data_IF_168751279701
#
_entry.id   IF_168751279701
#
_cell.length_a   1.000
_cell.length_b   1.000
_cell.length_c   1.000
_cell.angle_alpha   90.00
_cell.angle_beta   90.00
_cell.angle_gamma   90.00
#
_symmetry.space_group_name_H-M   'P 1'
#
loop_
_entity.id
_entity.type
_entity.pdbx_description
1 polymer ?
#
# COMPACT_ATOMS: atom_id res chain seq x y z
N UNK A 1 -0.79 20.93 -10.75
CA UNK A 1 -1.81 19.91 -10.38
C UNK A 1 -0.47 19.18 -9.72
N UNK A 2 -0.19 19.10 -8.19
CA UNK A 2 0.87 18.63 -7.60
C UNK A 2 -0.23 17.18 -7.45
N UNK A 3 0.39 16.17 -7.66
CA UNK A 3 -0.09 14.76 -7.29
C UNK A 3 0.50 14.53 -6.01
N UNK A 4 -0.24 14.29 -4.65
CA UNK A 4 0.02 13.95 -3.32
C UNK A 4 1.20 13.05 -3.20
N UNK A 5 1.67 13.24 -2.45
CA UNK A 5 2.85 12.08 -1.78
C UNK A 5 2.14 10.72 -1.93
N UNK A 6 1.27 10.47 -1.87
CA UNK A 6 0.28 9.20 -1.27
C UNK A 6 0.57 8.12 -2.74
N UNK A 7 0.93 9.28 -4.15
CA UNK A 7 0.54 8.17 -5.43
C UNK A 7 1.99 8.01 -5.57
N UNK A 8 2.71 8.67 -4.85
CA UNK A 8 4.43 8.39 -5.31
C UNK A 8 4.79 6.79 -4.76
N UNK A 9 4.37 6.80 -3.77
CA UNK A 9 4.68 5.26 -2.82
C UNK A 9 4.21 3.57 -3.47
N UNK A 10 3.26 4.04 -4.09
CA UNK A 10 2.40 3.02 -4.71
C UNK A 10 3.00 2.26 -5.79
N UNK A 11 3.74 3.18 -6.49
CA UNK A 11 4.57 2.62 -7.54
C UNK A 11 5.58 0.96 -7.40
N UNK A 12 5.91 0.76 -6.13
CA UNK A 12 7.16 -0.46 -6.11
C UNK A 12 6.12 -1.77 -5.51
N UNK A 13 4.68 -1.71 -5.05
CA UNK A 13 4.47 -2.96 -5.23
C UNK A 13 3.82 -3.67 -6.45
N UNK A 14 3.96 -3.43 -7.86
CA UNK A 14 3.78 -3.63 -9.16
C UNK A 14 4.95 -4.74 -10.02
N UNK A 15 6.40 -4.25 -9.43
CA UNK A 15 7.40 -5.18 -9.25
C UNK A 15 7.54 -6.20 -8.67
N UNK A 16 6.63 -6.90 -7.63
CA UNK A 16 7.14 -8.04 -6.67
C UNK A 16 6.42 -9.19 -7.30
N UNK A 17 5.54 -8.91 -8.05
CA UNK A 17 4.51 -9.71 -8.31
C UNK A 17 4.60 -10.34 -9.79
N UNK A 18 5.18 -10.15 -10.33
CA UNK A 18 5.81 -10.58 -11.75
C UNK A 18 6.94 -11.82 -11.53
N UNK A 19 6.53 -12.98 -10.87
CA UNK A 19 7.32 -13.88 -10.68
C UNK A 19 7.06 -14.60 -12.06
N UNK A 20 8.23 -14.37 -13.16
CA UNK A 20 8.43 -15.14 -14.66
C UNK A 20 8.49 -16.79 -14.66
N UNK A 21 7.11 -16.78 -15.30
CA UNK A 21 6.92 -18.48 -16.05
C UNK A 21 7.41 -18.53 -17.14
N UNK A 22 8.35 -18.37 -17.34
CA UNK A 22 8.99 -18.44 -19.40
C UNK A 22 9.23 -19.93 -19.17
N UNK A 23 8.23 -20.51 -20.09
CA UNK A 23 8.48 -22.30 -20.67
C UNK A 23 8.47 -21.87 -22.33
N UNK A 24 9.62 -21.31 -22.95
CA UNK A 24 9.95 -21.42 -24.63
C UNK A 24 9.24 -22.81 -25.10
N UNK A 25 8.65 -22.61 -26.35
CA UNK A 25 8.81 -23.60 -27.25
C UNK A 25 8.68 -23.18 -28.78
N UNK A 26 9.53 -23.12 -29.25
CA UNK A 26 9.88 -23.12 -30.75
C UNK A 26 8.73 -24.05 -31.34
N UNK A 27 7.55 -23.91 -32.77
CA UNK A 27 7.84 -24.73 -33.28
C UNK A 27 6.97 -24.23 -34.75
N UNK A 28 7.47 -24.79 -36.24
CA UNK A 28 7.76 -23.91 -37.47
C UNK A 28 6.26 -24.15 -38.08
N UNK A 29 6.35 -22.80 -39.20
CA UNK A 29 5.82 -22.35 -39.98
C UNK A 29 4.95 -23.76 -41.31
N UNK A 30 4.03 -23.65 -41.27
CA UNK A 30 3.69 -24.82 -42.83
C UNK A 30 2.18 -23.96 -43.17
N UNK A 31 2.02 -23.37 -44.29
CA UNK A 31 1.15 -22.58 -45.04
C UNK A 31 0.06 -24.08 -45.70
N UNK A 32 -1.22 -23.69 -45.81
CA UNK A 32 -2.19 -23.54 -47.18
C UNK A 32 -3.69 -24.21 -47.22
N UNK A 33 -4.58 -23.14 -47.28
CA UNK A 33 -5.86 -23.62 -48.06
C UNK A 33 -6.76 -23.56 -46.97
N UNK A 34 -7.79 -22.81 -47.65
CA UNK A 34 -9.69 -22.61 -47.55
C UNK A 34 -10.25 -23.51 -48.31
N UNK A 35 -11.19 -23.50 -47.47
CA UNK A 35 -12.60 -23.93 -47.61
C UNK A 35 -13.73 -24.01 -46.44
N UNK A 36 -14.59 -22.94 -47.20
CA UNK A 36 -15.72 -22.67 -46.09
C UNK A 36 -16.58 -23.43 -45.14
N UNK A 37 -16.81 -22.95 -44.02
CA UNK A 37 -17.50 -23.57 -43.09
C UNK A 37 -18.69 -22.59 -42.88
N UNK A 38 -19.67 -23.60 -42.40
CA UNK A 38 -20.72 -22.96 -42.13
C UNK A 38 -21.00 -22.45 -40.64
N UNK A 39 -21.53 -21.12 -40.56
CA UNK A 39 -21.77 -20.45 -39.47
C UNK A 39 -23.01 -21.12 -38.73
N UNK A 40 -22.08 -21.46 -37.46
CA UNK A 40 -22.97 -21.80 -35.91
C UNK A 40 -21.74 -21.25 -35.30
N UNK A 41 -22.85 -19.91 -34.85
CA UNK A 41 -22.20 -19.05 -33.80
C UNK A 41 -22.33 -19.54 -32.49
N UNK A 42 -21.50 -20.93 -32.25
CA UNK A 42 -20.74 -21.06 -30.88
C UNK A 42 -19.95 -19.74 -30.23
N UNK A 43 -20.86 -18.89 -29.99
CA UNK A 43 -20.19 -17.74 -28.56
C UNK A 43 -19.37 -18.57 -28.14
N UNK A 44 -18.46 -19.72 -27.65
CA UNK A 44 -17.77 -20.12 -26.94
C UNK A 44 -16.71 -18.86 -26.44
N UNK A 45 -17.27 -18.56 -25.32
CA UNK A 45 -17.18 -18.39 -24.12
C UNK A 45 -16.11 -18.69 -23.44
N UNK A 46 -14.30 -18.15 -23.75
CA UNK A 46 -13.04 -18.53 -23.11
C UNK A 46 -13.35 -19.06 -21.98
N UNK A 47 -12.99 -20.58 -21.31
CA UNK A 47 -13.13 -21.06 -20.09
C UNK A 47 -13.09 -20.29 -18.69
N UNK A 48 -13.61 -19.83 -18.19
CA UNK A 48 -13.16 -19.47 -17.35
C UNK A 48 -11.65 -18.68 -16.65
N UNK A 49 -10.90 -20.30 -16.69
CA UNK A 49 -9.54 -20.35 -16.85
C UNK A 49 -8.85 -19.49 -17.40
N UNK A 50 -9.10 -18.85 -18.71
CA UNK A 50 -8.60 -18.55 -19.87
C UNK A 50 -8.65 -16.39 -19.20
N UNK A 51 -10.39 -16.34 -18.65
CA UNK A 51 -10.60 -14.65 -18.34
C UNK A 51 -9.25 -14.30 -16.96
N UNK A 52 -9.30 -15.18 -16.24
CA UNK A 52 -8.01 -14.98 -15.40
C UNK A 52 -6.71 -14.76 -15.63
N UNK A 53 -6.23 -15.99 -16.61
CA UNK A 53 -4.75 -15.81 -17.35
C UNK A 53 -4.46 -14.25 -17.95
N UNK A 54 -5.65 -13.80 -18.95
CA UNK A 54 -5.77 -12.84 -19.44
C UNK A 54 -5.72 -11.35 -18.71
N UNK A 55 -6.89 -11.56 -17.83
CA UNK A 55 -6.77 -10.38 -16.66
C UNK A 55 -5.30 -10.25 -15.90
N UNK A 56 -4.48 -11.53 -15.48
CA UNK A 56 -3.38 -11.04 -14.80
C UNK A 56 -1.94 -10.49 -15.79
N UNK A 57 -2.43 -10.94 -16.85
CA UNK A 57 -1.62 -10.59 -18.24
C UNK A 57 -1.63 -9.36 -18.17
N UNK A 58 -3.09 -8.85 -18.86
CA UNK A 58 -3.09 -7.12 -18.46
C UNK A 58 -3.09 -6.39 -17.45
N UNK A 59 -3.35 -6.99 -16.28
CA UNK A 59 -2.87 -5.91 -14.99
C UNK A 59 -1.32 -6.08 -14.97
N UNK A 60 -0.64 -7.07 -15.71
CA UNK A 60 1.06 -7.05 -15.46
C UNK A 60 1.65 -6.01 -16.64
N UNK A 61 0.79 -5.97 -17.81
CA UNK A 61 1.01 -4.79 -18.88
C UNK A 61 0.00 -3.68 -18.61
N UNK A 62 -0.32 -3.19 -17.03
CA UNK A 62 -0.98 -2.07 -16.16
C UNK A 62 -2.41 -1.63 -16.83
N UNK A 63 -2.82 -2.68 -18.01
CA UNK A 63 -3.98 -2.56 -18.76
C UNK A 63 -5.51 -2.77 -17.80
N UNK A 64 -5.35 -1.66 -16.31
CA UNK A 64 -6.05 -2.44 -15.64
C UNK A 64 -7.91 -2.59 -15.88
N UNK A 65 -8.05 -1.62 -17.24
CA UNK A 65 -9.57 -1.82 -17.31
C UNK A 65 -9.53 -3.34 -17.91
N UNK A 66 -9.05 -3.58 -18.72
CA UNK A 66 -8.90 -4.92 -19.45
C UNK A 66 -8.97 -6.09 -17.93
N UNK A 67 -7.90 -6.19 -17.29
CA UNK A 67 -8.27 -6.79 -16.28
C UNK A 67 -8.73 -6.88 -15.29
N UNK A 68 -9.77 -5.76 -15.24
CA UNK A 68 -10.89 -5.49 -14.10
C UNK A 68 -11.71 -5.96 -15.28
N UNK A 69 -12.12 -5.97 -16.37
CA UNK A 69 -13.47 -6.38 -17.70
C UNK A 69 -12.56 -7.78 -17.45
N UNK A 70 -12.15 -8.80 -17.38
CA UNK A 70 -12.12 -9.72 -17.75
C UNK A 70 -11.84 -10.90 -16.12
N UNK A 71 -12.00 -10.10 -15.25
CA UNK A 71 -12.16 -10.57 -13.49
C UNK A 71 -13.54 -10.50 -13.46
N UNK A 72 -14.52 -9.11 -14.41
CA UNK A 72 -15.65 -9.14 -14.21
C UNK A 72 -16.41 -10.41 -15.44
N UNK A 73 -16.04 -10.50 -16.08
CA UNK A 73 -16.46 -11.71 -16.92
C UNK A 73 -16.45 -13.02 -16.20
N UNK A 74 -15.33 -13.51 -15.93
CA UNK A 74 -14.98 -14.67 -14.94
C UNK A 74 -16.05 -14.62 -13.63
N UNK A 75 -16.68 -13.25 -12.77
CA UNK A 75 -17.48 -13.63 -11.65
C UNK A 75 -19.09 -13.49 -12.34
N UNK A 76 -19.13 -13.22 -13.48
CA UNK A 76 -20.45 -13.50 -14.30
C UNK A 76 -20.78 -14.68 -14.56
N UNK A 77 -19.60 -15.70 -15.27
CA UNK A 77 -20.04 -16.44 -14.93
C UNK A 77 -19.76 -18.24 -13.80
N UNK A 78 -19.10 -17.64 -13.00
CA UNK A 78 -18.82 -18.34 -11.84
C UNK A 78 -18.80 -17.14 -11.04
N UNK A 79 -19.99 -17.32 -10.23
CA UNK A 79 -19.64 -15.61 -8.71
C UNK A 79 -19.23 -16.64 -7.71
N UNK A 80 -19.48 -17.45 -7.62
CA UNK A 80 -18.86 -18.51 -6.12
C UNK A 80 -18.35 -19.84 -6.42
N UNK A 81 -18.01 -20.25 -7.45
CA UNK A 81 -16.77 -21.60 -8.13
C UNK A 81 -15.95 -20.76 -7.63
N UNK A 82 -15.27 -22.25 -8.34
CA UNK A 82 -13.69 -22.01 -8.46
C UNK A 82 -13.14 -20.89 -9.22
N UNK A 83 -12.12 -20.36 -8.48
CA UNK A 83 -11.40 -19.28 -8.69
C UNK A 83 -12.12 -17.93 -8.58
N UNK A 84 -13.96 -18.13 -8.10
CA UNK A 84 -13.89 -16.56 -7.99
C UNK A 84 -13.68 -15.38 -7.25
N UNK A 85 -12.60 -15.97 -5.94
CA UNK A 85 -11.91 -15.80 -4.80
C UNK A 85 -10.72 -14.58 -5.66
N UNK A 86 -10.26 -15.74 -6.67
CA UNK A 86 -8.94 -15.11 -7.13
C UNK A 86 -9.52 -13.95 -8.34
N UNK A 87 -10.66 -14.47 -8.96
CA UNK A 87 -10.98 -12.72 -9.82
C UNK A 87 -11.72 -12.11 -8.87
N UNK A 88 -12.08 -11.68 -7.56
CA UNK A 88 -12.08 -10.65 -6.40
C UNK A 88 -11.11 -10.36 -6.55
N UNK A 89 -9.96 -11.11 -6.20
CA UNK A 89 -8.53 -10.29 -5.89
C UNK A 89 -8.21 -9.63 -7.29
N UNK A 90 -7.98 -10.58 -8.30
CA UNK A 90 -7.43 -9.56 -9.54
C UNK A 90 -8.24 -8.11 -9.66
N UNK A 91 -9.37 -8.50 -9.55
CA UNK A 91 -10.26 -6.82 -9.47
C UNK A 91 -9.71 -5.64 -8.84
N UNK A 92 -9.89 -6.09 -7.54
CA UNK A 92 -9.26 -5.56 -6.35
C UNK A 92 -7.98 -4.57 -6.57
N UNK A 93 -6.75 -5.74 -7.09
CA UNK A 93 -5.71 -5.62 -7.72
C UNK A 93 -5.09 -4.46 -8.37
N UNK A 94 -6.51 -4.24 -9.70
CA UNK A 94 -6.20 -3.72 -10.79
C UNK A 94 -6.98 -2.32 -10.02
N UNK A 95 -7.76 -2.31 -9.31
CA UNK A 95 -8.99 -0.99 -9.05
C UNK A 95 -7.31 -0.49 -8.05
N UNK A 96 -7.10 -1.13 -7.55
CA UNK A 96 -5.52 -0.36 -6.25
C UNK A 96 -5.03 -0.11 -7.27
N UNK A 97 -4.40 -0.51 -8.60
CA UNK A 97 -3.25 0.11 -9.43
C UNK A 97 -3.44 1.20 -10.62
N UNK A 98 -4.69 1.52 -10.64
CA UNK A 98 -5.11 2.33 -12.07
C UNK A 98 -4.90 3.56 -11.99
N UNK A 99 -4.87 4.43 -12.62
CA UNK A 99 -4.68 6.00 -12.21
C UNK A 99 -5.82 6.53 -12.06
N UNK A 100 -5.79 7.55 -11.18
CA UNK A 100 -6.66 8.18 -10.12
C UNK A 100 -6.42 9.30 -10.81
N UNK A 101 -7.37 10.36 -10.49
CA UNK A 101 -7.74 11.61 -11.07
C UNK A 101 -7.76 12.46 -9.99
N UNK A 102 -8.06 11.98 -8.47
CA UNK A 102 -8.21 12.93 -7.10
C UNK A 102 -8.31 12.06 -5.88
N UNK A 103 -8.16 12.47 -5.06
CA UNK A 103 -7.88 11.74 -3.99
C UNK A 103 -9.33 11.15 -3.14
N UNK A 104 -10.45 12.23 -4.16
CA UNK A 104 -11.62 11.62 -3.42
C UNK A 104 -11.93 10.20 -4.36
N UNK A 105 -11.41 10.17 -5.52
CA UNK A 105 -11.58 8.69 -6.18
C UNK A 105 -10.01 7.87 -5.75
N UNK A 106 -8.55 8.04 -5.37
CA UNK A 106 -8.91 6.97 -4.70
C UNK A 106 -8.91 6.22 -3.70
N UNK A 107 -10.09 7.45 -2.69
CA UNK A 107 -10.34 6.61 -1.26
C UNK A 107 -11.74 6.25 -1.68
N UNK A 108 -12.45 6.15 -3.34
CA UNK A 108 -13.37 5.11 -3.51
C UNK A 108 -12.67 3.90 -3.59
N UNK A 109 -11.70 4.23 -4.39
CA UNK A 109 -11.04 2.51 -5.06
C UNK A 109 -10.61 2.29 -3.97
N UNK A 110 -10.08 2.37 -2.50
CA UNK A 110 -9.57 1.84 -1.88
C UNK A 110 -10.48 0.94 -1.28
N UNK A 111 -11.77 1.37 -0.57
CA UNK A 111 -12.90 1.30 -0.20
C UNK A 111 -13.92 -0.19 -1.28
N UNK A 112 -13.64 0.45 -2.19
CA UNK A 112 -14.45 -0.66 -3.33
C UNK A 112 -13.31 -2.17 -2.76
N UNK A 113 -11.67 -1.72 -3.27
CA UNK A 113 -10.89 -2.85 -3.28
C UNK A 113 -10.64 -3.49 -1.95
N UNK A 114 -11.00 -3.25 -0.45
CA UNK A 114 -11.24 -3.56 0.23
C UNK A 114 -12.56 -4.77 0.29
N UNK A 115 -13.91 -4.14 -0.30
CA UNK A 115 -14.77 -4.88 0.05
C UNK A 115 -14.40 -5.92 -0.57
N UNK A 116 -14.17 -6.21 -2.03
CA UNK A 116 -13.58 -7.17 -2.65
C UNK A 116 -12.72 -8.05 -1.86
N UNK A 117 -11.58 -7.80 -1.57
CA UNK A 117 -10.96 -8.71 -0.67
C UNK A 117 -12.10 -9.25 0.58
N UNK A 118 -12.37 -8.82 1.00
CA UNK A 118 -13.69 -9.03 2.31
C UNK A 118 -14.36 -10.47 1.78
N UNK A 119 -15.06 -10.05 0.72
CA UNK A 119 -16.04 -10.87 0.17
C UNK A 119 -15.14 -12.04 -0.68
N UNK A 120 -13.43 -11.79 -1.46
CA UNK A 120 -13.20 -13.03 -1.55
C UNK A 120 -12.62 -13.75 -0.52
N UNK A 121 -12.45 -13.53 0.77
CA UNK A 121 -11.80 -14.44 1.68
C UNK A 121 -13.00 -15.43 2.38
N UNK A 122 -14.20 -15.01 2.30
CA UNK A 122 -15.45 -15.92 1.84
C UNK A 122 -15.75 -17.02 1.38
N UNK A 123 -15.26 -16.78 0.35
CA UNK A 123 -15.16 -18.08 -0.40
C UNK A 123 -14.23 -18.98 -0.30
N UNK A 124 -13.17 -18.82 0.59
CA UNK A 124 -12.33 -20.19 1.46
C UNK A 124 -11.45 -20.05 0.24
N UNK A 125 -10.51 -19.31 -0.27
CA UNK A 125 -9.87 -19.34 -1.25
C UNK A 125 -8.83 -19.83 -0.86
N UNK A 126 -7.74 -20.65 -2.10
CA UNK A 126 -6.62 -21.23 -1.52
C UNK A 126 -5.51 -20.90 -1.05
N UNK A 127 -5.10 -21.63 -0.07
CA UNK A 127 -4.33 -20.88 0.66
C UNK A 127 -3.24 -20.24 0.53
N UNK A 128 -2.10 -20.44 -0.89
CA UNK A 128 -1.52 -18.28 -1.65
C UNK A 128 -2.83 -17.46 -1.52
N UNK A 129 -3.88 -17.79 -2.32
CA UNK A 129 -4.56 -16.80 -2.53
C UNK A 129 -5.20 -16.15 -1.32
N UNK A 130 -5.26 -16.85 -0.37
CA UNK A 130 -5.48 -16.34 1.05
C UNK A 130 -4.79 -15.49 1.45
N UNK A 131 -4.10 -15.76 1.85
CA UNK A 131 -2.08 -15.20 2.13
C UNK A 131 -1.90 -13.58 1.19
N UNK A 132 -2.01 -13.54 -0.32
CA UNK A 132 -2.04 -12.50 -0.54
C UNK A 132 -3.05 -11.49 -0.41
N UNK A 133 -4.70 -11.92 -0.24
CA UNK A 133 -5.75 -11.11 -0.03
C UNK A 133 -5.64 -10.47 1.15
N UNK A 134 -4.47 -11.16 2.23
CA UNK A 134 -4.91 -10.91 3.41
C UNK A 134 -3.47 -9.89 3.68
N UNK A 135 -2.57 -9.97 2.63
CA UNK A 135 -1.27 -8.79 2.21
C UNK A 135 -2.35 -7.33 1.66
N UNK A 136 -2.97 -7.86 0.90
CA UNK A 136 -4.18 -6.59 -0.06
C UNK A 136 -4.43 -5.78 0.84
N UNK A 137 -5.41 -6.85 1.69
CA UNK A 137 -6.29 -6.26 2.57
C UNK A 137 -5.46 -5.40 3.50
N UNK A 138 -5.03 -5.93 4.18
CA UNK A 138 -3.77 -4.59 5.36
C UNK A 138 -3.28 -3.54 4.38
N UNK A 139 -2.87 -3.80 2.80
CA UNK A 139 -2.34 -2.34 2.29
C UNK A 139 -3.68 -1.18 1.86
N UNK A 140 -5.14 -1.95 1.92
CA UNK A 140 -5.45 -1.28 1.44
C UNK A 140 -6.23 -0.08 3.18
N UNK A 141 -5.83 -1.38 4.15
CA UNK A 141 -6.38 -0.70 5.32
C UNK A 141 -5.41 0.38 5.93
N UNK A 142 -4.08 0.12 5.74
CA UNK A 142 -3.06 1.20 6.30
C UNK A 142 -3.60 2.54 5.35
N UNK A 143 -3.86 2.38 4.38
CA UNK A 143 -3.65 3.94 2.81
C UNK A 143 -5.38 4.56 3.74
N UNK A 144 -6.25 3.23 4.01
CA UNK A 144 -7.62 3.75 4.43
C UNK A 144 -7.20 4.60 6.07
N UNK A 145 -5.81 4.33 6.74
CA UNK A 145 -5.63 4.63 8.16
C UNK A 145 -6.31 3.93 9.08
N UNK A 146 -6.98 2.91 8.65
CA UNK A 146 -7.59 1.72 9.74
C UNK A 146 -6.03 0.71 10.48
N UNK A 147 -4.94 1.63 10.51
CA UNK A 147 -4.05 0.92 11.10
C UNK A 147 -4.09 -0.58 11.99
N UNK A 148 -4.94 -0.58 12.80
CA UNK A 148 -5.51 -1.58 14.09
C UNK A 148 -6.18 -3.07 12.70
N UNK A 149 -6.95 -2.65 11.88
CA UNK A 149 -6.91 -3.76 10.43
C UNK A 149 -5.87 -4.11 10.22
N UNK A 150 -5.19 -3.30 10.07
CA UNK A 150 -3.91 -3.27 8.69
C UNK A 150 -2.83 -4.33 9.11
N UNK A 151 -2.63 -3.50 10.83
CA UNK A 151 -1.31 -4.45 11.50
C UNK A 151 -2.31 -6.07 12.08
N UNK A 152 -3.22 -6.35 11.66
CA UNK A 152 -3.82 -7.59 11.74
C UNK A 152 -4.21 -8.52 10.78
N UNK A 153 -4.56 -7.78 9.18
CA UNK A 153 -4.59 -8.40 8.46
C UNK A 153 -2.71 -8.59 7.75
N UNK A 154 -2.02 -8.05 7.91
CA UNK A 154 -0.71 -8.87 7.43
C UNK A 154 0.10 -9.17 8.86
N UNK A 155 -0.01 -9.55 9.76
CA UNK A 155 -0.18 -10.86 10.82
C UNK A 155 -0.36 -12.22 10.35
N UNK A 156 -1.71 -12.07 9.58
CA UNK A 156 -2.35 -13.14 9.49
C UNK A 156 -1.98 -13.88 8.13
N UNK A 157 -0.79 -13.28 7.32
CA UNK A 157 -0.24 -13.57 6.34
C UNK A 157 1.01 -13.48 5.93
N UNK A 158 1.87 -12.98 7.64
CA UNK A 158 3.85 -12.58 6.93
C UNK A 158 4.26 -13.95 6.77
N UNK A 159 3.67 -15.00 7.78
CA UNK A 159 4.80 -15.67 7.89
C UNK A 159 4.19 -17.45 6.32
N UNK A 160 3.33 -16.56 5.96
CA UNK A 160 3.01 -17.88 4.87
C UNK A 160 3.39 -17.17 3.42
N UNK A 161 4.23 -16.05 3.59
CA UNK A 161 4.71 -15.60 2.32
C UNK A 161 5.65 -16.15 1.58
N UNK A 162 5.64 -16.17 0.58
CA UNK A 162 6.36 -17.38 -0.67
C UNK A 162 8.31 -16.55 -0.50
N UNK A 163 8.13 -15.49 0.24
CA UNK A 163 9.26 -14.10 -0.56
C UNK A 163 10.34 -14.00 1.03
N UNK A 164 11.33 -14.08 1.18
CA UNK A 164 12.17 -13.04 2.81
C UNK A 164 12.03 -11.46 2.08
N UNK A 165 12.34 -11.12 0.65
CA UNK A 165 12.32 -9.97 0.87
C UNK A 165 10.34 -9.12 1.52
N UNK A 166 9.29 -10.26 0.91
CA UNK A 166 7.90 -9.64 0.69
C UNK A 166 7.76 -9.97 3.12
N UNK A 167 8.22 -11.08 3.25
CA UNK A 167 8.41 -11.37 4.80
C UNK A 167 9.09 -10.09 5.66
N UNK A 168 10.18 -9.38 5.33
CA UNK A 168 10.58 -8.34 5.60
C UNK A 168 10.14 -7.11 5.36
N UNK A 169 9.62 -6.84 4.47
CA UNK A 169 8.56 -6.08 3.75
C UNK A 169 7.51 -5.92 4.69
N UNK A 170 6.50 -6.58 4.98
CA UNK A 170 5.21 -6.91 5.58
C UNK A 170 5.46 -6.54 7.03
N UNK A 171 6.74 -7.60 7.40
CA UNK A 171 6.89 -7.34 8.67
C UNK A 171 6.68 -5.95 9.92
N UNK A 172 7.90 -5.05 8.49
CA UNK A 172 8.59 -3.85 9.08
C UNK A 172 6.83 -2.87 8.91
N UNK A 173 5.96 -3.18 7.96
CA UNK A 173 4.95 -2.12 7.89
C UNK A 173 3.81 -2.87 9.28
N UNK A 174 3.97 -3.81 9.76
CA UNK A 174 3.77 -4.24 10.82
C UNK A 174 4.05 -3.12 12.13
N UNK A 175 5.62 -2.97 12.00
CA UNK A 175 5.68 -2.18 12.90
C UNK A 175 5.68 -0.94 12.88
N UNK A 176 5.25 0.01 11.82
CA UNK A 176 5.20 0.82 11.38
C UNK A 176 3.37 1.26 11.61
N UNK A 177 2.56 0.65 11.60
CA UNK A 177 0.92 0.28 12.09
C UNK A 177 1.29 0.49 13.62
N UNK A 178 2.24 -0.18 14.36
CA UNK A 178 2.19 -0.09 15.82
C UNK A 178 2.70 1.19 16.24
N UNK A 179 3.69 1.60 15.08
CA UNK A 179 4.19 3.45 15.90
C UNK A 179 3.07 3.99 15.97
N UNK A 180 2.04 4.04 14.56
CA UNK A 180 1.20 4.93 13.96
C UNK A 180 0.00 4.59 15.33
N UNK A 181 -0.20 3.92 15.67
CA UNK A 181 -0.88 3.46 17.31
C UNK A 181 -0.52 3.34 18.55
N UNK A 182 0.49 4.02 18.52
CA UNK A 182 1.15 4.44 19.62
C UNK A 182 1.95 3.35 20.54
N UNK A 183 1.98 2.32 19.68
CA UNK A 183 2.02 0.71 20.59
C UNK A 183 3.89 0.90 20.49
N UNK A 184 4.75 1.93 21.22
CA UNK A 184 6.05 2.35 20.53
C UNK A 184 6.90 1.18 20.94
N UNK A 185 6.74 0.33 22.56
CA UNK A 185 7.59 -0.61 22.41
C UNK A 185 7.51 -2.15 21.72
N UNK A 186 6.06 -2.27 21.47
CA UNK A 186 5.71 -3.52 20.83
C UNK A 186 6.44 -3.20 19.26
N UNK A 187 6.32 -1.74 18.43
CA UNK A 187 6.94 -1.16 17.62
C UNK A 187 8.58 -1.67 17.43
N UNK A 188 9.24 -1.29 18.50
CA UNK A 188 10.42 -1.58 19.04
C UNK A 188 11.04 -2.95 18.30
N UNK A 189 10.22 -3.73 19.01
CA UNK A 189 10.35 -5.25 19.20
C UNK A 189 10.36 -5.70 17.98
N UNK A 190 9.12 -5.53 16.58
CA UNK A 190 9.18 -5.73 15.55
C UNK A 190 10.12 -5.22 14.60
N UNK A 191 10.69 -4.21 14.78
CA UNK A 191 11.15 -3.52 14.19
C UNK A 191 12.92 -4.11 14.23
N UNK A 192 13.25 -4.36 15.87
CA UNK A 192 14.24 -5.47 15.70
C UNK A 192 14.34 -7.10 15.61
N UNK A 193 12.57 -7.41 15.44
CA UNK A 193 12.46 -8.40 14.24
C UNK A 193 13.23 -8.56 13.28
N UNK A 194 12.60 -7.80 12.49
CA UNK A 194 12.88 -6.81 10.85
C UNK A 194 14.35 -7.69 10.68
N UNK A 195 15.01 -6.49 12.05
CA UNK A 195 16.60 -6.62 11.57
C UNK A 195 17.37 -7.66 11.55
N UNK A 196 17.24 -8.64 12.69
CA UNK A 196 17.83 -9.64 13.39
C UNK A 196 17.11 -11.00 12.05
N UNK A 197 16.07 -11.07 11.43
CA UNK A 197 15.62 -12.10 10.35
C UNK A 197 15.87 -12.23 9.39
N UNK A 198 16.10 -10.40 8.96
CA UNK A 198 16.36 -10.12 7.06
C UNK A 198 17.36 -8.84 7.19
N UNK A 199 18.39 -9.28 7.67
CA UNK A 199 19.48 -8.04 8.05
C UNK A 199 19.86 -7.16 6.76
N UNK A 200 19.88 -8.52 5.78
CA UNK A 200 20.37 -7.85 4.04
C UNK A 200 19.08 -6.70 3.38
N UNK A 201 17.94 -6.76 3.88
CA UNK A 201 17.15 -6.12 3.19
C UNK A 201 17.18 -4.54 3.75
N UNK A 202 16.27 -3.97 2.47
CA UNK A 202 16.21 -2.77 2.45
C UNK A 202 14.80 -2.37 4.26
N UNK A 203 14.17 -3.31 3.86
CA UNK A 203 12.93 -2.79 5.42
C UNK A 203 14.07 -3.24 6.72
N UNK A 204 14.99 -4.02 6.79
CA UNK A 204 16.04 -4.04 8.28
C UNK A 204 17.17 -2.49 8.12
N UNK A 205 17.26 -1.67 7.15
CA UNK A 205 17.39 -0.71 7.05
C UNK A 205 16.67 0.15 7.39
N UNK A 206 15.70 0.46 6.90
CA UNK A 206 14.18 1.05 7.58
C UNK A 206 13.80 0.90 8.59
N UNK A 207 13.74 -0.50 9.43
CA UNK A 207 13.19 -0.40 10.75
C UNK A 207 14.55 -0.04 11.65
N UNK A 208 15.66 -0.02 11.34
CA UNK A 208 16.55 0.42 12.12
C UNK A 208 16.46 2.08 12.26
N UNK A 209 15.89 2.62 11.24
CA UNK A 209 15.94 4.42 11.30
C UNK A 209 14.24 4.58 11.58
N UNK A 210 13.60 3.86 12.05
CA UNK A 210 12.26 4.24 12.51
C UNK A 210 12.19 4.01 14.17
N UNK A 211 13.21 2.77 14.43
CA UNK A 211 12.95 2.47 16.31
C UNK A 211 13.30 3.72 16.99
N UNK A 212 13.22 3.42 18.16
CA UNK A 212 13.68 4.26 19.32
C UNK A 212 12.32 5.40 19.17
N UNK A 213 11.10 5.94 18.36
CA UNK A 213 10.32 6.86 18.71
C UNK A 213 9.76 6.32 19.53
N UNK A 214 9.10 7.36 20.23
CA UNK A 214 7.75 8.00 21.17
C UNK A 214 7.29 8.64 21.69
N UNK A 215 6.81 9.11 20.22
CA UNK A 215 5.58 10.23 20.15
C UNK A 215 6.37 10.77 18.76
N UNK A 216 5.23 11.37 17.95
CA UNK A 216 5.12 12.06 16.94
C UNK A 216 4.94 13.92 17.00
N UNK A 217 5.81 14.34 15.88
CA UNK A 217 5.16 15.80 15.99
C UNK A 217 5.00 16.61 14.52
N UNK A 218 4.77 17.55 14.59
CA UNK A 218 4.53 18.07 13.17
C UNK A 218 5.61 18.76 13.01
N UNK A 219 6.46 18.74 12.27
CA UNK A 219 7.48 19.86 11.72
C UNK A 219 6.61 20.34 11.04
N UNK A 220 6.81 22.30 11.25
CA UNK A 220 6.20 23.51 10.70
C UNK A 220 7.44 23.77 9.37
N UNK A 221 8.78 24.09 10.14
CA UNK A 221 9.58 24.57 9.68
C UNK A 221 11.13 24.30 9.57
N UNK A 222 12.31 24.24 9.24
CA UNK A 222 13.60 24.00 9.08
C UNK A 222 14.30 25.70 9.15
N UNK A 223 15.11 25.88 9.92
CA UNK A 223 16.10 27.13 9.64
C UNK A 223 17.55 27.10 10.49
N UNK A 224 18.22 27.88 9.54
CA UNK A 224 19.39 27.80 9.90
C UNK A 224 20.04 28.88 11.00
N UNK A 225 19.17 29.45 11.15
CA UNK A 225 19.14 30.87 12.42
C UNK A 225 18.56 30.21 13.29
N UNK A 226 19.26 30.12 14.50
CA UNK A 226 18.61 29.77 15.85
C UNK A 226 17.26 30.80 16.04
N UNK A 227 17.65 32.36 15.86
CA UNK A 227 16.68 33.57 15.87
C UNK A 227 15.61 33.20 15.40
N UNK A 228 15.73 32.66 13.88
CA UNK A 228 14.62 32.85 12.91
C UNK A 228 13.50 31.45 13.75
N UNK A 229 14.21 30.15 14.36
CA UNK A 229 13.53 29.29 14.58
C UNK A 229 12.49 30.10 15.98
N UNK A 230 13.17 30.23 17.07
CA UNK A 230 12.89 31.10 18.22
C UNK A 230 11.45 31.84 18.13
N UNK A 231 11.46 32.75 16.99
CA UNK A 231 10.30 33.73 16.54
C UNK A 231 9.84 33.19 16.01
N UNK A 232 9.91 31.66 15.28
CA UNK A 232 8.53 30.96 14.61
C UNK A 232 8.18 30.13 15.80
N UNK A 233 8.51 29.76 16.77
CA UNK A 233 7.91 29.10 17.86
C UNK A 233 7.34 30.07 18.77
N UNK A 234 7.60 31.30 19.29
CA UNK A 234 7.12 31.96 20.26
C UNK A 234 5.61 32.45 18.91
N UNK A 235 5.73 32.65 17.43
CA UNK A 235 4.45 32.98 16.88
C UNK A 235 3.76 32.04 16.88
N UNK A 236 3.42 30.82 16.82
CA UNK A 236 3.04 29.68 16.69
C UNK A 236 2.34 29.09 18.18
N UNK A 237 3.56 29.33 18.93
CA UNK A 237 2.83 29.60 20.67
C UNK A 237 1.96 30.53 21.08
N UNK A 238 1.98 31.92 20.34
CA UNK A 238 0.66 33.03 20.56
C UNK A 238 -0.55 32.76 19.94
N UNK A 239 -0.01 31.59 18.58
CA UNK A 239 -1.60 30.96 17.86
C UNK A 239 -2.26 30.01 18.61
N UNK A 240 -1.77 29.67 19.93
CA UNK A 240 -2.19 28.55 20.78
C UNK A 240 -1.37 27.03 20.34
N UNK A 241 -0.26 27.06 19.92
CA UNK A 241 0.66 25.75 19.05
C UNK A 241 1.34 25.12 20.20
N UNK A 242 1.81 24.15 20.92
CA UNK A 242 2.53 23.91 21.39
C UNK A 242 3.84 23.44 20.64
N UNK A 243 4.20 24.10 20.51
CA UNK A 243 5.62 24.46 19.71
C UNK A 243 6.75 24.20 20.20
N UNK A 244 7.68 23.91 20.24
CA UNK A 244 9.03 23.89 20.07
C UNK A 244 10.25 23.54 19.40
N UNK A 245 11.42 24.16 19.68
CA UNK A 245 12.44 23.91 18.32
C UNK A 245 13.39 22.65 18.63
N UNK A 246 13.87 22.43 17.74
CA UNK A 246 14.99 20.80 17.97
C UNK A 246 16.05 21.04 16.82
N UNK A 247 17.11 20.70 17.82
CA UNK A 247 18.41 21.42 16.93
C UNK A 247 18.95 20.12 16.44
N UNK A 248 19.41 20.53 15.25
CA UNK A 248 20.30 19.32 14.24
C UNK A 248 21.60 19.04 13.87
N UNK A 249 22.49 19.58 14.73
CA UNK A 249 23.99 20.26 14.90
C UNK A 249 24.21 19.03 13.62
N UNK A 250 24.37 18.23 13.00
CA UNK A 250 24.71 17.34 11.76
C UNK A 250 24.21 18.09 10.86
N UNK A 251 23.21 18.91 10.38
CA UNK A 251 22.98 19.44 9.88
C UNK A 251 22.75 20.93 9.28
N UNK A 252 23.26 21.81 10.50
CA UNK A 252 23.24 23.32 10.71
C UNK A 252 21.92 23.31 10.73
N UNK A 253 20.61 22.56 11.42
CA UNK A 253 19.48 23.40 11.16
C UNK A 253 18.77 23.16 12.80
N UNK A 254 17.75 23.87 12.80
CA UNK A 254 16.81 24.02 13.93
C UNK A 254 15.19 23.68 13.46
N UNK A 255 14.90 22.53 13.61
CA UNK A 255 13.51 22.46 13.33
C UNK A 255 12.62 22.94 14.07
N UNK A 256 11.53 23.54 13.46
CA UNK A 256 10.09 23.95 14.40
C UNK A 256 8.98 23.10 14.54
N UNK A 257 8.58 22.51 15.39
CA UNK A 257 7.69 21.38 15.61
C UNK A 257 6.50 21.41 16.79
N UNK A 258 5.23 21.51 16.02
CA UNK A 258 4.58 21.02 17.19
C UNK A 258 4.34 19.73 17.58
N UNK A 259 3.70 19.33 19.29
CA UNK A 259 3.65 18.52 19.80
C UNK A 259 4.09 18.55 21.20
N UNK A 260 4.38 17.25 21.95
CA UNK A 260 4.76 16.15 21.41
C UNK A 260 2.80 15.23 20.90
N UNK A 261 2.65 14.77 20.33
CA UNK A 261 1.24 13.76 19.57
C UNK A 261 1.22 11.92 20.17
N UNK A 262 0.61 11.86 21.38
CA UNK A 262 0.46 10.41 21.46
C UNK A 262 0.74 9.00 20.26
N UNK A 263 0.09 9.39 19.22
CA UNK A 263 -0.67 8.51 18.18
C UNK A 263 -0.44 9.34 16.36
N UNK A 264 -0.69 8.64 15.38
CA UNK A 264 -0.78 9.24 14.31
C UNK A 264 -2.19 10.47 13.99
N UNK A 265 -3.17 9.73 14.58
CA UNK A 265 -4.56 10.29 14.44
C UNK A 265 -4.71 11.71 15.10
N UNK A 266 -4.15 12.11 16.09
CA UNK A 266 -3.64 13.16 16.67
C UNK A 266 -2.45 14.47 16.03
N UNK A 267 -1.65 13.50 15.51
CA UNK A 267 -0.45 14.24 14.58
C UNK A 267 -1.52 14.55 13.19
N UNK A 268 -2.41 13.86 12.66
CA UNK A 268 -2.75 14.17 11.37
C UNK A 268 -3.54 15.50 11.70
N UNK A 269 -4.42 15.42 12.92
CA UNK A 269 -5.64 16.61 13.30
C UNK A 269 -4.66 17.69 13.54
N UNK A 270 -3.58 17.63 14.58
CA UNK A 270 -2.47 18.82 13.94
C UNK A 270 -1.84 19.56 12.93
N UNK A 271 -1.55 18.75 12.01
CA UNK A 271 -1.50 18.90 10.63
C UNK A 271 -2.57 19.32 10.00
N UNK A 272 -3.52 18.75 10.17
CA UNK A 272 -4.72 20.18 9.82
C UNK A 272 -5.16 20.89 9.81
N UNK A 273 -4.84 21.20 11.17
CA UNK A 273 -4.98 22.44 12.06
C UNK A 273 -4.21 23.61 11.59
N UNK A 274 -3.10 23.01 11.20
CA UNK A 274 -1.82 24.59 11.33
C UNK A 274 -1.83 24.65 9.40
N UNK A 275 -2.26 23.24 9.09
CA UNK A 275 -3.06 24.05 7.35
C UNK A 275 -3.73 24.74 7.00
N UNK A 276 -4.93 24.84 8.44
CA UNK A 276 -6.12 25.82 8.29
C UNK A 276 -5.62 26.99 8.41
N UNK A 277 -4.37 27.15 9.47
CA UNK A 277 -4.29 28.41 10.15
C UNK A 277 -3.08 28.80 8.84
N UNK A 278 -2.91 28.17 7.72
CA UNK A 278 -2.48 28.80 6.78
C UNK A 278 -0.34 28.47 6.70
N UNK A 279 -0.03 27.95 7.76
CA UNK A 279 1.39 26.83 7.36
C UNK A 279 1.31 25.59 6.06
N UNK A 280 1.78 26.00 5.51
CA UNK A 280 2.42 25.01 4.23
C UNK A 280 3.33 23.78 4.42
N UNK A 281 3.62 23.30 3.93
CA UNK A 281 4.72 22.11 3.89
C UNK A 281 5.09 21.42 5.25
N UNK A 282 4.03 21.74 5.95
CA UNK A 282 3.68 20.68 7.10
C UNK A 282 3.92 19.36 7.34
N UNK A 283 4.58 18.74 8.35
CA UNK A 283 5.19 17.10 7.81
C UNK A 283 4.99 16.56 9.41
N UNK A 284 4.39 15.28 9.64
CA UNK A 284 4.58 14.32 10.93
C UNK A 284 5.74 13.50 10.74
N UNK A 285 6.37 14.12 12.05
CA UNK A 285 7.68 13.01 11.69
C UNK A 285 7.60 12.57 13.28
N UNK A 286 8.06 10.64 13.76
CA UNK A 286 8.20 10.02 14.43
C UNK A 286 9.10 10.89 15.75
#
# INVERSE_FOLDING_TARGET
MGSTPALQHRRRFADAATCDGTVGRSFRAIALCAVLSIIAGCNSAAPPSDDLRTGYEALAASQYEQAMAAADRFLQASPSGPGAAEAMYLRGRAIEQRVKSSDAEALADLRQARKLYEQALLLRPAPLTETYLHVSLGNVCYWLEDYAAAEAEWSAAVDKLPSEDLRSLVLYRIGVCQQRLGKWALADATFAAVQRQYPSTPAASSAARQQGARQFHVQVAAFQSILSAENMVKKLRGEGFPAMRLARPEKNLHLVMVGPLPDYPRARAMKDRLVHAGYKDVMIVP
#
